data_IF_018697295583
#
_entry.id   IF_018697295583
#
_cell.length_a   1.000
_cell.length_b   1.000
_cell.length_c   1.000
_cell.angle_alpha   90.00
_cell.angle_beta   90.00
_cell.angle_gamma   90.00
#
_symmetry.space_group_name_H-M   'P 1'
#
loop_
_entity.id
_entity.type
_entity.pdbx_description
1 polymer ?
#
# COMPACT_ATOMS: atom_id res chain seq x y z
N UNK A 1 14.36 -2.23 -9.50
CA UNK A 1 13.52 -3.50 -9.94
C UNK A 1 11.93 -2.30 -9.15
N UNK A 2 10.78 -2.65 -10.34
CA UNK A 2 9.69 -1.81 -10.11
C UNK A 2 9.26 -2.21 -8.66
N UNK A 3 8.96 -1.12 -7.88
CA UNK A 3 8.35 -1.33 -6.60
C UNK A 3 6.48 -2.25 -6.30
N UNK A 4 6.36 -3.41 -6.15
CA UNK A 4 5.35 -4.08 -6.29
C UNK A 4 4.23 -3.27 -5.25
N UNK A 5 3.39 -2.42 -5.55
CA UNK A 5 2.01 -2.19 -4.85
C UNK A 5 1.10 -3.27 -4.10
N UNK A 6 1.05 -2.75 -3.05
CA UNK A 6 -0.12 -3.65 -2.47
C UNK A 6 -1.43 -3.65 -3.29
N UNK A 7 -2.19 -4.83 -3.33
CA UNK A 7 -3.00 -5.27 -5.06
C UNK A 7 -4.59 -3.65 -4.87
N UNK A 8 -4.91 -3.48 -2.88
CA UNK A 8 -5.80 -2.69 -3.08
C UNK A 8 -5.12 -1.20 -3.52
N UNK A 9 -4.16 -0.84 -3.39
CA UNK A 9 -3.20 0.44 -3.81
C UNK A 9 -3.04 0.54 -5.36
N UNK A 10 -2.87 -0.87 -6.03
CA UNK A 10 -2.82 -0.89 -7.14
C UNK A 10 -4.67 -0.46 -8.14
N UNK A 11 -5.05 -0.81 -7.71
CA UNK A 11 -7.13 -0.47 -7.99
C UNK A 11 -7.12 0.84 -7.56
N UNK A 12 -6.35 1.00 -6.58
CA UNK A 12 -7.17 2.75 -6.54
C UNK A 12 -6.21 3.59 -7.22
N UNK A 13 -4.79 3.51 -7.81
CA UNK A 13 -4.27 3.81 -8.47
C UNK A 13 -4.89 4.11 -10.08
N UNK A 14 -5.59 2.77 -10.72
CA UNK A 14 -6.39 2.68 -11.49
C UNK A 14 -7.00 3.22 -12.02
N UNK A 15 -7.79 3.61 -10.29
CA UNK A 15 -9.02 4.27 -10.66
C UNK A 15 -9.00 6.06 -10.67
N UNK A 16 -7.61 6.69 -10.19
CA UNK A 16 -7.47 7.82 -10.00
C UNK A 16 -6.95 8.08 -11.01
N UNK A 17 -6.14 7.75 -12.35
CA UNK A 17 -5.63 7.34 -13.52
C UNK A 17 -7.01 7.79 -14.58
N UNK A 18 -8.15 6.86 -13.88
CA UNK A 18 -9.68 7.10 -15.22
C UNK A 18 -10.21 8.78 -15.10
N UNK A 19 -9.58 9.32 -14.05
CA UNK A 19 -10.03 10.53 -13.64
C UNK A 19 -9.27 11.72 -14.59
N UNK A 20 -7.92 10.99 -14.62
CA UNK A 20 -6.47 12.10 -15.15
C UNK A 20 -6.52 12.05 -16.39
N UNK A 21 -7.52 11.16 -16.77
CA UNK A 21 -7.49 11.05 -18.74
C UNK A 21 -8.36 11.83 -19.21
N UNK A 22 -8.92 12.70 -18.42
CA UNK A 22 -9.81 13.60 -19.23
C UNK A 22 -10.90 13.01 -19.87
N UNK A 23 -11.45 11.68 -20.33
CA UNK A 23 -12.60 11.28 -20.67
C UNK A 23 -13.95 12.03 -20.05
N UNK A 24 -15.04 11.70 -20.74
CA UNK A 24 -16.15 12.37 -19.97
C UNK A 24 -16.84 11.33 -18.43
N UNK A 25 -16.82 11.69 -17.70
CA UNK A 25 -17.73 11.05 -16.78
C UNK A 25 -18.30 9.85 -17.02
N UNK A 26 -19.66 9.82 -17.88
CA UNK A 26 -20.44 8.96 -18.40
C UNK A 26 -19.99 8.07 -19.08
N UNK A 27 -18.50 8.32 -19.45
CA UNK A 27 -17.65 7.04 -20.33
C UNK A 27 -17.46 6.45 -19.77
N UNK A 28 -16.68 6.70 -18.03
CA UNK A 28 -15.71 6.22 -17.37
C UNK A 28 -16.66 5.81 -16.26
N UNK A 29 -17.88 5.72 -15.91
CA UNK A 29 -18.46 5.46 -14.72
C UNK A 29 -18.33 3.95 -14.82
N UNK A 30 -18.67 3.59 -15.64
CA UNK A 30 -18.93 1.62 -15.80
C UNK A 30 -17.43 0.73 -15.37
N UNK A 31 -16.16 1.89 -15.54
CA UNK A 31 -14.99 1.30 -15.21
C UNK A 31 -14.96 1.39 -13.79
N UNK A 32 -15.21 2.62 -13.48
CA UNK A 32 -14.96 3.10 -12.10
C UNK A 32 -16.07 2.40 -11.04
N UNK A 33 -17.32 1.81 -11.75
CA UNK A 33 -18.08 1.02 -11.02
C UNK A 33 -17.59 -0.31 -10.70
N UNK A 34 -16.71 -0.86 -11.94
CA UNK A 34 -16.10 -2.46 -11.89
C UNK A 34 -15.07 -2.69 -10.82
N UNK A 35 -14.03 -1.40 -10.95
CA UNK A 35 -12.51 -1.46 -10.16
C UNK A 35 -13.46 -0.63 -8.44
N UNK A 36 -14.08 -0.34 -8.51
CA UNK A 36 -14.89 0.00 -7.26
C UNK A 36 -15.32 -1.57 -6.28
N UNK A 37 -15.86 -1.95 -7.15
CA UNK A 37 -16.66 -3.36 -6.89
C UNK A 37 -15.16 -4.41 -6.60
N UNK A 38 -14.28 -4.26 -7.58
CA UNK A 38 -12.93 -4.96 -7.36
C UNK A 38 -12.37 -4.60 -6.53
N UNK A 39 -12.21 -3.29 -5.72
CA UNK A 39 -11.66 -2.69 -4.69
C UNK A 39 -12.29 -3.68 -2.92
N UNK A 40 -13.99 -3.19 -3.21
CA UNK A 40 -14.13 -3.84 -2.26
C UNK A 40 -14.24 -4.91 -1.72
N UNK A 41 -14.32 -5.93 -2.91
CA UNK A 41 -13.88 -7.43 -2.15
C UNK A 41 -11.96 -7.57 -1.61
N UNK A 42 -11.62 -7.14 -2.85
CA UNK A 42 -9.98 -6.96 -2.61
C UNK A 42 -9.95 -6.72 -1.21
N UNK A 43 -10.92 -5.14 -0.10
CA UNK A 43 -10.28 -4.74 0.54
C UNK A 43 -10.14 -5.69 1.98
N UNK A 44 -11.56 -6.21 1.68
CA UNK A 44 -11.84 -7.49 2.83
C UNK A 44 -11.52 -8.36 2.65
N UNK A 45 -10.96 -9.24 1.30
CA UNK A 45 -9.80 -10.48 1.33
C UNK A 45 -8.27 -10.40 2.06
N UNK A 46 -8.28 -8.37 1.68
CA UNK A 46 -6.52 -8.81 2.23
C UNK A 46 -6.61 -8.56 3.22
N UNK A 47 -7.57 -8.27 4.22
CA UNK A 47 -8.06 -8.21 5.53
C UNK A 47 -8.23 -9.30 6.72
N UNK A 48 -8.87 -10.33 5.66
CA UNK A 48 -9.23 -11.78 5.73
C UNK A 48 -7.51 -12.38 5.76
N UNK A 49 -6.87 -11.96 4.92
CA UNK A 49 -5.88 -12.92 4.64
C UNK A 49 -4.60 -12.66 5.88
N UNK A 50 -4.13 -10.70 6.16
CA UNK A 50 -3.78 -10.37 7.40
C UNK A 50 -4.53 -11.16 8.45
N UNK A 51 -5.58 -10.83 8.59
CA UNK A 51 -6.07 -12.09 10.30
C UNK A 51 -5.80 -13.23 10.06
N UNK A 52 -6.06 -14.20 9.00
CA UNK A 52 -5.44 -15.71 9.03
C UNK A 52 -4.33 -15.39 9.19
N UNK A 53 -3.52 -15.05 8.14
CA UNK A 53 -1.77 -15.23 8.22
C UNK A 53 -1.25 -14.62 9.38
N UNK A 54 -1.49 -13.47 9.95
CA UNK A 54 -0.91 -12.80 11.00
C UNK A 54 0.40 -11.99 9.99
N UNK A 55 0.17 -10.54 9.59
CA UNK A 55 1.13 -9.81 8.90
C UNK A 55 2.08 -9.57 10.22
N UNK A 56 1.62 -9.93 11.92
CA UNK A 56 3.06 -10.02 12.60
C UNK A 56 3.91 -10.55 12.55
N UNK A 57 3.81 -12.05 11.29
CA UNK A 57 5.15 -12.38 11.14
C UNK A 57 5.70 -11.88 9.75
N UNK A 58 5.77 -11.41 9.08
CA UNK A 58 6.20 -10.62 8.30
C UNK A 58 6.58 -9.16 8.27
N UNK A 59 6.14 -8.17 9.19
CA UNK A 59 6.73 -7.13 9.92
C UNK A 59 8.12 -7.55 10.26
N UNK A 60 8.86 -7.08 9.20
CA UNK A 60 10.29 -6.86 9.03
C UNK A 60 10.35 -5.48 9.77
N UNK A 61 10.92 -6.09 11.62
CA UNK A 61 11.07 -4.65 12.36
C UNK A 61 12.45 -3.89 11.47
N UNK A 62 11.82 -3.08 11.39
CA UNK A 62 12.53 -1.74 10.87
C UNK A 62 13.18 -1.34 12.33
N UNK A 63 13.50 -1.90 13.39
CA UNK A 63 14.33 -1.42 14.14
C UNK A 63 15.69 -1.16 14.24
N UNK A 64 15.31 -0.08 13.78
CA UNK A 64 17.00 0.70 13.68
C UNK A 64 17.24 1.07 15.49
N UNK A 65 17.62 0.70 15.82
CA UNK A 65 18.13 0.50 17.14
C UNK A 65 19.46 1.80 17.02
N UNK A 66 19.01 2.86 16.98
CA UNK A 66 19.71 3.88 16.70
C UNK A 66 20.18 3.90 18.06
N UNK A 67 21.73 2.90 18.33
CA UNK A 67 22.41 3.33 19.47
C UNK A 67 22.78 4.73 19.79
N UNK A 68 23.19 5.31 20.83
CA UNK A 68 23.68 6.50 20.96
C UNK A 68 24.97 6.49 21.09
N UNK A 69 25.45 7.10 19.63
CA UNK A 69 27.58 7.16 20.03
C UNK A 69 27.13 8.00 20.65
N UNK A 70 27.83 7.48 21.86
CA UNK A 70 28.69 8.08 22.97
C UNK A 70 30.42 8.20 22.18
N UNK A 71 30.01 9.67 22.04
CA UNK A 71 31.54 9.51 21.85
C UNK A 71 32.16 9.43 22.86
N UNK A 72 33.14 8.98 23.11
CA UNK A 72 34.33 8.59 23.97
C UNK A 72 35.10 9.74 23.97
N UNK A 73 35.31 10.48 25.34
CA UNK A 73 36.65 11.79 25.87
C UNK A 73 37.75 10.25 25.69
N UNK A 74 38.34 10.90 24.47
CA UNK A 74 39.93 11.04 24.82
C UNK A 74 40.45 12.31 25.19
N UNK A 75 40.47 12.44 26.37
CA UNK A 75 42.14 13.74 26.39
C UNK A 75 43.04 13.60 26.14
N UNK A 76 43.63 14.26 25.44
CA UNK A 76 45.24 14.79 25.38
C UNK A 76 45.07 16.34 25.31
#
# INVERSE_FOLDING_TARGET
MARTLPPVQAIRAEIDALFTDGRDLVEVIEDVARLGARLIIQTAVEAEVDAFLGRARYQRATTVTRVPQMCSRKDT
#
